data_IF_018208254619
#
_entry.id   IF_018208254619
#
_cell.length_a   1.000
_cell.length_b   1.000
_cell.length_c   1.000
_cell.angle_alpha   90.00
_cell.angle_beta   90.00
_cell.angle_gamma   90.00
#
_symmetry.space_group_name_H-M   'P 1'
#
loop_
_entity.id
_entity.type
_entity.pdbx_description
1 polymer ?
#
# COMPACT_ATOMS: atom_id res chain seq x y z
N UNK A 1 -9.01 2.60 18.21
CA UNK A 1 -9.66 4.05 17.05
C UNK A 1 -9.49 2.77 15.98
N UNK A 2 -10.38 2.38 15.37
CA UNK A 2 -10.56 1.91 14.00
C UNK A 2 -10.95 2.72 12.80
N UNK A 3 -10.04 3.65 12.22
CA UNK A 3 -10.47 4.58 11.09
C UNK A 3 -11.09 3.70 9.78
N UNK A 4 -12.38 4.09 9.67
CA UNK A 4 -12.91 3.83 8.48
C UNK A 4 -13.36 4.17 7.19
N UNK A 5 -13.13 4.09 6.53
CA UNK A 5 -13.34 3.90 5.16
C UNK A 5 -14.87 4.53 4.29
N UNK A 6 -14.57 6.12 4.21
CA UNK A 6 -16.36 6.88 3.77
C UNK A 6 -16.80 6.59 2.50
N UNK A 7 -15.91 6.44 1.64
CA UNK A 7 -15.84 6.15 0.28
C UNK A 7 -15.32 4.83 -0.54
N UNK A 8 -15.79 4.91 -1.63
CA UNK A 8 -15.14 4.06 -2.48
C UNK A 8 -15.44 2.71 -2.26
N UNK A 9 -14.66 1.67 -3.05
CA UNK A 9 -15.06 0.11 -3.43
C UNK A 9 -14.71 -0.94 -1.88
N UNK A 10 -14.59 0.22 -0.37
CA UNK A 10 -14.29 -0.51 0.85
C UNK A 10 -15.04 0.43 1.63
N UNK A 11 -16.06 1.22 0.99
CA UNK A 11 -16.69 1.82 2.02
C UNK A 11 -17.42 1.19 3.27
N UNK A 12 -17.02 1.58 4.28
CA UNK A 12 -17.56 0.84 6.07
C UNK A 12 -16.84 -0.08 6.41
N UNK A 13 -15.64 -0.10 5.55
CA UNK A 13 -13.95 -1.06 6.56
C UNK A 13 -13.13 -0.22 6.95
N UNK A 14 -12.67 -0.63 7.79
CA UNK A 14 -11.13 -0.69 8.59
C UNK A 14 -10.35 -0.14 7.41
N UNK A 15 -9.85 0.69 7.29
CA UNK A 15 -8.62 0.92 6.73
C UNK A 15 -7.29 0.03 6.81
N UNK A 16 -7.22 -0.43 7.70
CA UNK A 16 -6.60 -1.83 8.59
C UNK A 16 -6.72 -3.11 7.85
N UNK A 17 -7.86 -3.32 7.66
CA UNK A 17 -8.28 -4.38 7.24
C UNK A 17 -8.00 -4.57 5.39
N UNK A 18 -8.54 -3.67 5.08
CA UNK A 18 -8.11 -3.10 3.24
C UNK A 18 -6.78 -2.98 2.92
N UNK A 19 -5.75 -2.62 4.04
CA UNK A 19 -4.25 -2.48 3.85
C UNK A 19 -3.87 -4.28 3.99
N UNK A 20 -4.22 -5.24 4.83
CA UNK A 20 -3.80 -6.64 5.02
C UNK A 20 -4.43 -7.18 3.69
N UNK A 21 -5.85 -6.56 3.10
CA UNK A 21 -6.15 -7.76 2.27
C UNK A 21 -5.82 -7.20 0.73
N UNK A 22 -6.09 -5.83 0.59
CA UNK A 22 -5.20 -4.58 -0.99
C UNK A 22 -4.79 -3.62 -0.69
N UNK A 23 -2.99 -4.17 -0.36
CA UNK A 23 -2.24 -2.58 -0.07
C UNK A 23 -2.46 -1.43 -1.09
N UNK A 24 -2.14 -2.24 -2.21
CA UNK A 24 -2.84 -1.54 -3.02
C UNK A 24 -3.65 -0.35 -3.18
N UNK A 25 -4.85 -0.47 -3.00
CA UNK A 25 -5.74 0.42 -3.03
C UNK A 25 -5.37 1.32 -2.00
N UNK A 26 -4.65 1.31 -0.48
CA UNK A 26 -4.39 2.28 0.12
C UNK A 26 -2.95 3.07 -0.36
N UNK A 27 -2.24 2.25 -1.52
CA UNK A 27 -1.61 3.38 -2.12
C UNK A 27 -2.10 4.09 -3.13
N UNK A 28 -3.05 3.83 -3.50
CA UNK A 28 -3.23 4.59 -4.37
C UNK A 28 -4.47 5.79 -3.65
N UNK A 29 -4.84 5.31 -2.85
CA UNK A 29 -5.64 6.69 -1.61
C UNK A 29 -4.64 7.59 -1.30
N UNK A 30 -3.10 7.26 -0.53
CA UNK A 30 -2.21 7.90 -0.42
C UNK A 30 -1.59 8.81 -1.90
N UNK A 31 -1.66 8.34 -3.08
CA UNK A 31 -1.70 8.91 -3.88
C UNK A 31 -2.63 9.99 -4.90
N UNK A 32 -3.66 10.00 -4.40
CA UNK A 32 -4.81 11.60 -4.35
C UNK A 32 -4.90 12.43 -3.18
N UNK A 33 -4.20 13.59 -3.54
CA UNK A 33 -4.04 14.65 -2.64
C UNK A 33 -5.89 15.35 -2.66
N UNK A 34 -6.61 15.19 -3.71
CA UNK A 34 -7.78 15.39 -3.75
C UNK A 34 -8.86 14.97 -3.23
N UNK A 35 -8.66 13.89 -2.38
CA UNK A 35 -9.37 12.82 -1.39
C UNK A 35 -9.65 13.57 -0.14
N UNK A 36 -10.96 13.94 0.05
CA UNK A 36 -11.16 14.18 1.20
C UNK A 36 -11.27 13.60 2.48
N UNK A 37 -10.54 12.67 3.00
CA UNK A 37 -10.53 12.31 4.16
C UNK A 37 -9.62 12.45 5.46
N UNK A 38 -9.71 12.09 6.36
CA UNK A 38 -9.20 12.30 8.14
C UNK A 38 -8.30 12.26 7.67
N UNK A 39 -7.98 13.26 8.70
CA UNK A 39 -5.81 13.50 8.93
C UNK A 39 -5.20 12.12 9.62
N UNK A 40 -5.86 11.19 10.06
CA UNK A 40 -5.54 9.95 11.55
C UNK A 40 -5.40 9.24 9.55
N UNK A 41 -6.61 9.00 8.35
CA UNK A 41 -6.42 8.13 7.63
C UNK A 41 -4.97 8.41 6.65
N UNK A 42 -4.86 10.04 6.45
CA UNK A 42 -3.58 9.94 5.71
C UNK A 42 -2.48 10.01 6.28
N UNK A 43 -1.92 9.88 7.64
CA UNK A 43 -1.37 10.18 8.71
C UNK A 43 -0.65 8.07 8.36
N UNK A 44 -1.98 7.46 8.29
CA UNK A 44 -1.77 6.18 8.49
C UNK A 44 -1.26 5.87 7.23
N UNK A 45 -1.63 6.16 6.05
CA UNK A 45 -1.36 5.57 4.96
C UNK A 45 0.15 6.17 4.23
N UNK A 46 0.25 7.51 4.53
CA UNK A 46 1.71 8.23 5.21
C UNK A 46 2.84 7.39 5.53
N UNK A 47 2.53 6.71 6.36
CA UNK A 47 3.39 6.13 7.60
C UNK A 47 3.68 4.78 7.08
N UNK A 48 2.44 3.86 6.23
CA UNK A 48 2.72 3.02 5.72
C UNK A 48 3.41 2.79 3.97
N UNK A 49 3.50 3.93 3.72
CA UNK A 49 3.54 4.67 2.20
C UNK A 49 5.16 5.60 2.23
N UNK A 50 6.02 5.45 3.34
CA UNK A 50 6.54 6.94 3.65
C UNK A 50 8.36 6.52 2.67
N UNK A 51 8.62 5.53 2.27
CA UNK A 51 9.55 5.18 1.35
C UNK A 51 9.08 4.15 0.29
N UNK A 52 7.94 4.84 -0.08
CA UNK A 52 6.98 4.03 -1.52
C UNK A 52 7.58 5.01 -2.71
N UNK A 53 8.60 4.12 -3.41
CA UNK A 53 9.42 4.66 -4.51
C UNK A 53 8.50 4.76 -5.72
N UNK A 54 7.17 4.43 -5.84
CA UNK A 54 6.14 4.50 -7.32
C UNK A 54 6.71 3.60 -7.76
N UNK A 55 7.84 2.08 -7.65
CA UNK A 55 8.00 1.27 -8.30
C UNK A 55 6.67 0.27 -7.78
N UNK A 56 6.34 -0.74 -8.78
CA UNK A 56 5.56 -1.69 -9.15
C UNK A 56 5.34 -2.53 -7.11
N UNK A 57 4.02 -2.49 -6.55
CA UNK A 57 4.22 -2.91 -5.35
C UNK A 57 3.34 -4.46 -5.85
N UNK A 58 4.34 -5.14 -4.62
CA UNK A 58 4.00 -7.12 -5.19
C UNK A 58 2.60 -7.04 -4.18
N UNK A 59 1.58 -7.69 -4.77
CA UNK A 59 0.35 -8.03 -4.18
C UNK A 59 0.24 -8.61 -3.44
N UNK A 60 1.45 -9.72 -3.93
CA UNK A 60 1.31 -11.24 -3.78
C UNK A 60 2.53 -11.92 -3.60
N UNK A 61 2.61 -13.18 -3.33
CA UNK A 61 4.45 -13.83 -2.94
C UNK A 61 4.75 -13.17 -1.17
N UNK A 62 5.95 -13.82 -1.13
CA UNK A 62 6.89 -13.42 0.01
C UNK A 62 7.20 -11.83 0.46
N UNK A 63 6.70 -11.50 -0.65
CA UNK A 63 7.22 -9.97 -0.19
C UNK A 63 6.60 -8.64 -0.60
N UNK A 64 4.62 -9.36 -0.65
CA UNK A 64 3.42 -8.94 -0.82
C UNK A 64 3.77 -7.26 0.16
N UNK A 65 3.21 -6.43 0.09
CA UNK A 65 3.30 -5.45 0.45
C UNK A 65 4.65 -4.57 0.06
N UNK A 66 5.97 -4.96 -0.47
CA UNK A 66 6.90 -4.22 -0.88
C UNK A 66 6.99 -3.79 -2.22
N UNK A 67 7.88 -2.91 -2.71
CA UNK A 67 7.53 -2.55 -4.22
C UNK A 67 9.17 -3.00 -4.60
N UNK A 68 9.03 -3.28 -6.16
CA UNK A 68 9.90 -4.20 -6.79
C UNK A 68 11.53 -3.03 -6.42
N UNK A 69 11.92 -1.97 -6.63
CA UNK A 69 12.51 -1.62 -6.33
C UNK A 69 13.28 -1.56 -4.36
N UNK A 70 12.26 -1.51 -3.67
CA UNK A 70 12.41 -2.10 -2.22
C UNK A 70 13.64 -3.52 -2.40
N UNK A 71 12.41 -4.24 -3.10
CA UNK A 71 12.78 -5.77 -3.00
C UNK A 71 14.27 -5.97 -3.67
N UNK A 72 14.28 -5.50 -4.74
CA UNK A 72 16.20 -5.69 -5.82
C UNK A 72 17.55 -4.99 -4.69
N UNK A 73 16.53 -4.02 -2.78
CA UNK A 73 17.63 -3.61 -2.33
C UNK A 73 17.80 -5.07 -1.13
N UNK A 74 16.76 -5.48 -1.06
CA UNK A 74 17.00 -6.61 -0.18
C UNK A 74 17.24 -8.13 -0.83
N UNK A 75 16.78 -8.50 -1.77
CA UNK A 75 16.63 -9.58 -2.41
C UNK A 75 16.77 -9.32 -3.99
N UNK A 76 18.08 -9.00 -4.48
CA UNK A 76 17.73 -8.76 -6.05
C UNK A 76 17.66 -10.18 -7.00
N UNK A 77 18.36 -11.29 -6.27
CA UNK A 77 18.17 -12.62 -6.89
C UNK A 77 16.71 -12.74 -6.70
N UNK A 78 15.52 -12.36 -6.24
CA UNK A 78 14.05 -13.09 -6.25
C UNK A 78 13.55 -11.93 -7.30
N UNK A 79 14.16 -10.27 -7.76
CA UNK A 79 13.85 -9.87 -8.59
C UNK A 79 14.03 -10.37 -10.26
N UNK A 80 15.25 -11.25 -10.12
CA UNK A 80 15.68 -12.26 -11.30
C UNK A 80 15.07 -13.58 -11.51
N UNK A 81 14.55 -14.39 -10.59
CA UNK A 81 13.37 -15.19 -10.34
C UNK A 81 12.22 -14.44 -10.86
N UNK A 82 11.73 -13.49 -10.86
CA UNK A 82 10.52 -12.71 -11.29
C UNK A 82 10.44 -12.62 -12.68
N UNK A 83 11.70 -12.48 -12.93
CA UNK A 83 12.03 -12.46 -14.95
C UNK A 83 12.26 -13.25 -15.60
N UNK A 84 11.74 -14.74 -14.78
CA UNK A 84 12.58 -16.11 -15.36
C UNK A 84 11.05 -16.76 -15.30
#
# INVERSE_FOLDING_TARGET
MSITLTFGKYKGKPIEEVFGTEPGYCRWIHNQPSLNISEDMKFFVHTKFQNDDNSYLMTWGKYRGKSLKQISRIDSNHIDWLRN
#
